data_IF_609338756202
#
_entry.id   IF_609338756202
#
_cell.length_a   1.000
_cell.length_b   1.000
_cell.length_c   1.000
_cell.angle_alpha   90.00
_cell.angle_beta   90.00
_cell.angle_gamma   90.00
#
_symmetry.space_group_name_H-M   'P 1'
#
loop_
_entity.id
_entity.type
_entity.pdbx_description
1 polymer ?
#
# COMPACT_ATOMS: atom_id res chain seq x y z
N UNK A 1 -7.26 -20.07 -0.49
CA UNK A 1 -7.24 -18.61 -0.39
C UNK A 1 -7.20 -18.49 -1.87
N UNK A 2 -7.57 -17.21 -2.36
CA UNK A 2 -7.65 -16.95 -3.38
C UNK A 2 -6.11 -15.98 -4.15
N UNK A 3 -5.92 -16.04 -5.51
CA UNK A 3 -4.69 -15.32 -5.59
C UNK A 3 -4.50 -13.94 -5.72
N UNK A 4 -5.68 -13.64 -5.64
CA UNK A 4 -5.71 -11.91 -5.56
C UNK A 4 -5.32 -11.03 -3.92
N UNK A 5 -6.16 -11.97 -3.06
CA UNK A 5 -5.37 -11.15 -1.83
C UNK A 5 -4.45 -11.91 -1.23
N UNK A 6 -3.46 -12.71 -2.15
CA UNK A 6 -2.04 -13.12 -1.78
C UNK A 6 -1.47 -11.84 -2.06
N UNK A 7 -1.45 -11.95 -3.21
CA UNK A 7 -0.71 -10.68 -3.89
C UNK A 7 -1.27 -9.19 -3.66
N UNK A 8 -1.90 -8.66 -3.00
CA UNK A 8 -2.40 -7.72 -2.07
C UNK A 8 -1.50 -7.47 -0.86
N UNK A 9 -1.71 -8.73 -0.02
CA UNK A 9 -1.12 -8.69 0.80
C UNK A 9 0.37 -9.04 0.95
N UNK A 10 1.33 -9.19 0.06
CA UNK A 10 2.26 -9.35 -0.35
C UNK A 10 2.67 -8.18 -0.71
N UNK A 11 2.12 -7.41 -1.79
CA UNK A 11 2.31 -6.09 -1.99
C UNK A 11 2.78 -5.00 -0.72
N UNK A 12 1.59 -4.96 -0.39
CA UNK A 12 1.52 -4.11 1.34
C UNK A 12 3.13 -4.36 2.38
N UNK A 13 2.96 -6.07 2.73
CA UNK A 13 4.15 -6.34 3.31
C UNK A 13 5.77 -5.57 2.95
N UNK A 14 5.73 -5.55 1.40
CA UNK A 14 6.91 -5.22 0.42
C UNK A 14 7.00 -3.63 0.74
N UNK A 15 5.93 -2.91 0.86
CA UNK A 15 6.17 -1.59 0.55
C UNK A 15 5.89 -0.97 2.56
N UNK A 16 5.67 -1.67 3.38
CA UNK A 16 5.76 -1.59 4.82
C UNK A 16 7.18 -1.30 5.41
N UNK A 17 7.89 -2.55 4.21
CA UNK A 17 9.15 -3.31 5.07
C UNK A 17 8.52 -4.38 6.10
N UNK A 18 9.34 -5.50 5.95
CA UNK A 18 9.44 -6.90 7.07
C UNK A 18 9.24 -6.36 8.24
N UNK A 19 10.52 -5.76 8.58
CA UNK A 19 10.81 -5.31 9.39
C UNK A 19 9.88 -4.62 10.29
N UNK A 20 9.15 -3.66 9.39
CA UNK A 20 8.13 -2.79 9.83
C UNK A 20 6.50 -3.37 10.60
N UNK A 21 6.47 -4.38 9.56
CA UNK A 21 5.18 -5.31 9.46
C UNK A 21 5.34 -6.32 11.09
N UNK A 22 6.80 -6.96 11.39
CA UNK A 22 6.73 -7.58 12.30
C UNK A 22 7.04 -6.34 13.65
N UNK A 23 7.07 -5.54 14.14
CA UNK A 23 6.65 -4.06 14.99
C UNK A 23 5.07 -4.02 15.25
N UNK A 24 5.01 -3.71 16.48
CA UNK A 24 3.71 -3.12 16.75
C UNK A 24 2.75 -1.45 15.73
N UNK A 25 3.88 -1.50 14.48
CA UNK A 25 4.01 -0.13 13.87
C UNK A 25 2.20 0.23 13.49
N UNK A 26 1.99 1.04 12.77
CA UNK A 26 0.85 1.52 12.31
C UNK A 26 0.55 0.84 10.75
N UNK A 27 1.59 0.63 10.09
CA UNK A 27 1.84 -0.82 8.62
C UNK A 27 1.51 -2.07 9.11
N UNK A 28 1.86 -2.38 10.32
CA UNK A 28 1.19 -3.77 10.70
C UNK A 28 0.08 -3.97 10.97
N UNK A 29 -0.57 -2.75 11.78
CA UNK A 29 -1.98 -2.79 12.00
C UNK A 29 -2.56 -2.99 10.33
N UNK A 30 -2.16 -2.31 9.49
CA UNK A 30 -2.93 -2.20 8.42
C UNK A 30 -2.64 -3.48 7.59
N UNK A 31 -1.58 -3.98 7.84
CA UNK A 31 -1.40 -5.02 6.89
C UNK A 31 -1.99 -6.48 7.57
N UNK A 32 -1.45 -6.63 8.88
CA UNK A 32 -3.03 -7.71 9.90
C UNK A 32 -4.38 -7.08 9.53
N UNK A 33 -4.83 -5.92 9.12
CA UNK A 33 -6.21 -5.81 9.12
C UNK A 33 -6.86 -6.34 8.00
N UNK A 34 -5.84 -6.53 6.70
CA UNK A 34 -6.36 -6.29 5.41
C UNK A 34 -6.07 -8.14 5.08
N UNK A 35 -5.37 -8.48 5.90
CA UNK A 35 -4.91 -10.15 6.25
C UNK A 35 -6.14 -10.62 6.74
N UNK A 36 -6.65 -10.15 7.78
CA UNK A 36 -8.18 -10.46 8.55
C UNK A 36 -9.38 -10.27 7.76
N UNK A 37 -9.19 -9.53 6.81
CA UNK A 37 -10.43 -8.96 6.28
C UNK A 37 -10.44 -10.26 4.42
N UNK A 38 -9.40 -10.79 4.66
CA UNK A 38 -9.31 -11.68 3.28
C UNK A 38 -8.96 -12.77 3.95
N UNK A 39 -9.41 -13.28 5.05
CA UNK A 39 -9.55 -14.82 5.67
C UNK A 39 -8.11 -14.99 5.57
N UNK A 40 -7.07 -14.29 5.34
CA UNK A 40 -5.68 -15.07 5.18
C UNK A 40 -5.06 -15.67 6.61
N UNK A 41 -4.53 -16.94 5.91
CA UNK A 41 -4.12 -17.65 7.39
C UNK A 41 -2.85 -17.02 7.42
N UNK A 42 -2.64 -17.16 9.11
CA UNK A 42 -1.89 -16.63 9.86
C UNK A 42 -0.24 -17.44 9.33
N UNK A 43 -0.31 -19.00 8.80
CA UNK A 43 0.71 -19.72 8.81
C UNK A 43 1.51 -19.15 7.15
N UNK A 44 0.34 -18.87 6.19
CA UNK A 44 0.59 -17.91 5.00
C UNK A 44 1.11 -16.62 5.47
N UNK A 45 0.52 -15.74 6.29
CA UNK A 45 1.15 -14.23 6.39
C UNK A 45 2.07 -14.43 7.21
N UNK A 46 3.02 -15.25 7.98
CA UNK A 46 4.53 -15.70 8.28
C UNK A 46 5.13 -16.19 7.52
N UNK A 47 4.54 -16.58 6.36
CA UNK A 47 5.95 -17.18 5.26
C UNK A 47 6.31 -16.39 4.60
N UNK A 48 4.98 -15.02 3.78
CA UNK A 48 5.00 -13.67 3.23
C UNK A 48 6.26 -12.79 4.11
N UNK A 49 6.08 -12.73 5.50
CA UNK A 49 6.98 -12.16 6.43
C UNK A 49 8.64 -12.79 6.40
N UNK A 50 8.74 -13.53 6.23
CA UNK A 50 10.41 -13.85 6.06
C UNK A 50 10.77 -14.01 4.44
N UNK A 51 9.50 -14.45 3.52
CA UNK A 51 10.68 -14.38 2.19
C UNK A 51 8.78 -14.20 1.47
N UNK A 52 8.74 -12.89 0.81
CA UNK A 52 8.45 -12.28 -0.07
C UNK A 52 7.80 -12.49 -1.48
N UNK A 53 6.64 -12.85 -2.37
CA UNK A 53 7.36 -13.06 -3.21
C UNK A 53 7.16 -12.10 -3.98
N UNK A 54 7.69 -12.11 -5.01
CA UNK A 54 7.84 -11.15 -6.85
C UNK A 54 6.43 -10.52 -6.55
N UNK A 55 6.38 -9.41 -7.03
CA UNK A 55 5.19 -8.72 -7.57
C UNK A 55 5.10 -8.64 -8.56
N UNK A 56 3.80 -9.65 -8.75
CA UNK A 56 3.41 -9.93 -10.02
C UNK A 56 2.60 -9.38 -11.28
N UNK A 57 2.18 -9.46 -12.13
CA UNK A 57 1.19 -8.43 -12.92
C UNK A 57 -0.69 -7.80 -12.25
N UNK A 58 -0.88 -7.21 -12.57
CA UNK A 58 -2.24 -6.62 -12.21
C UNK A 58 -3.27 -6.70 -13.43
N UNK A 59 -3.15 -7.13 -14.21
CA UNK A 59 -3.74 -7.11 -15.96
C UNK A 59 -5.28 -8.00 -15.48
N UNK A 60 -5.26 -9.05 -14.73
CA UNK A 60 -6.50 -9.51 -14.83
C UNK A 60 -7.69 -9.18 -13.18
N UNK A 61 -6.90 -8.42 -13.10
CA UNK A 61 -8.10 -7.76 -11.91
C UNK A 61 -8.95 -7.05 -12.11
N UNK A 62 -10.15 -7.16 -11.37
CA UNK A 62 -11.65 -6.16 -11.72
C UNK A 62 -11.39 -5.01 -11.70
N UNK A 63 -12.04 -3.99 -12.17
CA UNK A 63 -12.26 -2.80 -11.41
C UNK A 63 -11.97 -2.57 -10.06
N UNK A 64 -12.89 -2.92 -9.31
CA UNK A 64 -13.32 -3.02 -7.92
C UNK A 64 -12.15 -3.72 -7.32
N UNK A 65 -11.59 -4.67 -7.62
CA UNK A 65 -10.33 -5.41 -7.11
C UNK A 65 -8.92 -4.54 -6.90
N UNK A 66 -8.91 -3.47 -8.24
CA UNK A 66 -7.75 -2.60 -8.23
C UNK A 66 -8.44 -1.68 -7.52
N UNK A 67 -9.95 -0.83 -7.47
CA UNK A 67 -9.62 -0.23 -6.47
C UNK A 67 -9.04 -0.51 -5.00
N UNK A 68 -9.60 -1.55 -3.95
CA UNK A 68 -9.57 -1.98 -3.18
C UNK A 68 -7.68 -1.94 -3.28
N UNK A 69 -6.94 -2.43 -4.20
CA UNK A 69 -5.72 -2.10 -4.02
C UNK A 69 -4.72 -0.64 -3.57
N UNK A 70 -5.64 0.30 -4.46
CA UNK A 70 -5.10 1.33 -4.14
C UNK A 70 -5.47 1.84 -3.11
N UNK A 71 -6.56 1.67 -2.68
CA UNK A 71 -7.05 2.23 -1.36
C UNK A 71 -6.05 1.94 -0.20
N UNK A 72 -6.12 0.50 -0.32
CA UNK A 72 -4.82 -0.28 0.71
C UNK A 72 -3.61 0.52 0.83
N UNK A 73 -3.23 0.71 -0.71
CA UNK A 73 -2.07 1.45 -0.75
C UNK A 73 -2.03 3.28 -0.28
N UNK A 74 -2.74 3.80 -0.47
CA UNK A 74 -3.21 5.20 0.00
C UNK A 74 -3.23 5.26 1.71
N UNK A 75 -3.75 4.19 1.98
CA UNK A 75 -3.78 4.18 3.52
C UNK A 75 -2.31 3.90 4.16
N UNK A 76 -1.60 3.08 4.07
CA UNK A 76 -0.26 2.71 4.36
C UNK A 76 0.51 3.56 3.76
N UNK A 77 0.70 4.32 2.83
CA UNK A 77 0.85 5.31 2.39
C UNK A 77 1.43 6.40 3.50
N UNK A 78 -0.37 6.56 3.90
CA UNK A 78 -0.81 7.73 4.65
C UNK A 78 -0.01 7.60 6.08
N UNK A 79 0.20 6.25 6.25
CA UNK A 79 0.98 5.86 7.57
C UNK A 79 1.96 5.52 8.32
N UNK A 80 2.97 5.48 6.75
CA UNK A 80 4.61 5.51 6.93
C UNK A 80 5.08 6.70 6.81
N UNK A 81 6.59 6.53 7.29
CA UNK A 81 7.41 7.57 6.81
C UNK A 81 7.50 6.97 5.10
N UNK A 82 7.10 8.07 4.27
CA UNK A 82 7.75 7.70 2.58
C UNK A 82 9.57 8.15 2.43
N UNK A 83 10.18 7.12 2.33
CA UNK A 83 11.54 7.50 1.67
C UNK A 83 10.89 7.40 0.31
N UNK A 84 12.07 7.82 -0.37
CA UNK A 84 11.42 8.45 -1.85
C UNK A 84 11.54 7.02 -3.03
N UNK A 85 12.93 5.96 -2.60
CA UNK A 85 12.49 4.86 -3.05
C UNK A 85 10.63 4.46 -2.89
N UNK A 86 10.23 4.36 -1.86
CA UNK A 86 8.72 3.66 -1.39
C UNK A 86 7.60 4.79 -2.39
N UNK A 87 8.02 5.81 -2.35
CA UNK A 87 7.22 6.99 -3.35
C UNK A 87 7.08 6.48 -4.32
N UNK A 88 8.15 6.14 -4.76
CA UNK A 88 8.75 5.85 -6.65
C UNK A 88 7.97 4.20 -7.36
N UNK A 89 8.14 3.68 -5.99
CA UNK A 89 7.87 1.88 -5.84
C UNK A 89 5.88 2.35 -5.79
N UNK A 90 4.82 2.84 -5.10
CA UNK A 90 3.71 3.37 -4.90
C UNK A 90 3.30 3.80 -6.53
N UNK A 91 4.05 4.70 -6.66
CA UNK A 91 3.84 5.26 -8.38
C UNK A 91 3.81 4.21 -9.42
N UNK A 92 4.95 3.78 -9.45
CA UNK A 92 4.85 2.02 -10.61
C UNK A 92 3.23 1.44 -10.22
N UNK A 93 3.38 1.37 -8.92
CA UNK A 93 2.49 -0.08 -8.53
C UNK A 93 1.10 0.80 -9.32
N UNK A 94 0.88 2.25 -8.75
CA UNK A 94 -0.74 2.76 -9.37
C UNK A 94 -0.35 2.34 -10.86
N UNK A 95 0.33 3.00 -11.73
CA UNK A 95 0.55 2.93 -13.06
C UNK A 95 0.41 1.50 -13.67
N UNK A 96 0.82 0.52 -12.95
CA UNK A 96 0.55 -0.78 -13.62
C UNK A 96 -1.06 -1.19 -12.82
N UNK A 97 -1.60 -1.21 -12.15
CA UNK A 97 -3.09 -1.28 -11.42
C UNK A 97 -3.60 -0.05 -12.52
N UNK A 98 -3.52 0.62 -13.20
CA UNK A 98 -3.88 1.32 -14.12
C UNK A 98 -4.46 2.76 -13.99
N UNK A 99 -3.66 3.33 -13.09
CA UNK A 99 -4.29 4.65 -12.26
C UNK A 99 -3.21 5.84 -12.76
N UNK A 100 -4.05 6.80 -12.74
CA UNK A 100 -3.23 8.11 -13.38
C UNK A 100 -2.42 8.61 -11.70
N UNK A 101 -1.22 9.67 -11.90
CA UNK A 101 -0.61 10.27 -10.79
C UNK A 101 -1.74 11.14 -10.36
N UNK A 102 -2.70 11.94 -10.81
CA UNK A 102 -3.81 12.29 -10.38
C UNK A 102 -4.83 11.96 -10.11
N UNK A 103 -4.90 10.28 -10.02
CA UNK A 103 -5.96 10.00 -9.80
C UNK A 103 -5.51 9.01 -8.40
N UNK A 104 -4.45 8.65 -8.23
CA UNK A 104 -3.88 8.46 -7.13
C UNK A 104 -3.85 9.53 -5.76
N UNK A 105 -3.35 10.63 -6.41
CA UNK A 105 -3.04 11.77 -5.21
C UNK A 105 -4.24 12.19 -4.47
N UNK A 106 -5.63 11.81 -5.78
CA UNK A 106 -7.14 12.19 -5.39
C UNK A 106 -7.26 11.19 -4.33
N UNK A 107 -7.00 9.88 -4.15
CA UNK A 107 -7.26 8.88 -3.03
C UNK A 107 -6.00 8.97 -2.14
N UNK A 108 -4.97 9.19 -2.23
CA UNK A 108 -4.19 8.83 -0.95
C UNK A 108 -4.74 10.57 -0.18
N UNK A 109 -5.23 11.48 -0.80
CA UNK A 109 -5.90 13.28 0.02
C UNK A 109 -7.29 12.55 0.71
N UNK A 110 -8.27 11.64 0.16
CA UNK A 110 -9.00 11.42 0.87
C UNK A 110 -8.85 10.91 1.74
N UNK A 111 -8.11 9.57 1.89
CA UNK A 111 -7.71 8.59 2.96
C UNK A 111 -7.32 9.49 4.20
N UNK A 112 -6.20 10.30 4.08
CA UNK A 112 -5.95 11.48 4.88
C UNK A 112 -6.75 12.04 5.36
N UNK A 113 -7.44 12.26 4.65
CA UNK A 113 -8.75 13.28 5.53
C UNK A 113 -9.97 12.73 6.35
N UNK A 114 -9.83 11.42 6.46
CA UNK A 114 -10.90 10.52 6.84
C UNK A 114 -9.99 9.89 8.36
N UNK A 115 -8.67 10.26 8.09
CA UNK A 115 -7.92 10.04 9.65
C UNK A 115 -7.95 10.92 10.20
N UNK A 116 -8.41 12.15 9.98
CA UNK A 116 -8.64 13.38 11.02
C UNK A 116 -7.51 13.80 11.09
N UNK A 117 -5.93 13.56 10.69
CA UNK A 117 -4.60 13.74 10.68
C UNK A 117 -4.40 15.54 9.50
N UNK A 118 -4.53 15.98 9.92
CA UNK A 118 -4.30 17.49 9.35
C UNK A 118 -3.11 17.17 8.64
N UNK A 119 -2.97 17.80 7.10
CA UNK A 119 -2.00 17.33 6.37
C UNK A 119 -1.21 18.77 6.44
N UNK A 120 -0.41 18.52 7.72
CA UNK A 120 0.90 19.24 8.33
C UNK A 120 2.13 18.82 7.93
N UNK A 121 2.92 19.34 6.95
CA UNK A 121 4.73 19.04 7.34
C UNK A 121 5.06 17.87 6.79
N UNK A 122 4.46 17.38 4.90
CA UNK A 122 5.10 16.94 4.24
C UNK A 122 4.18 17.32 2.56
N UNK A 123 3.50 18.23 2.54
CA UNK A 123 2.77 18.82 1.88
C UNK A 123 3.94 19.60 0.83
N UNK A 124 4.69 19.97 1.24
CA UNK A 124 5.42 20.87 0.20
C UNK A 124 7.32 19.89 -0.16
N UNK A 125 7.54 18.62 0.86
CA UNK A 125 8.64 17.95 0.25
C UNK A 125 8.26 16.74 -0.58
N UNK A 126 6.76 16.79 -1.00
CA UNK A 126 6.69 15.32 -1.57
C UNK A 126 6.38 15.87 -3.01
N UNK A 127 5.73 17.06 -3.20
CA UNK A 127 4.82 18.18 -4.19
C UNK A 127 6.41 18.70 -5.04
N UNK A 128 7.33 19.32 -4.19
CA UNK A 128 8.83 19.53 -4.96
C UNK A 128 9.47 19.12 -5.67
N UNK A 129 9.43 17.33 -5.43
CA UNK A 129 10.52 16.67 -5.97
C UNK A 129 10.11 16.03 -7.10
N UNK A 130 8.96 16.09 -7.57
CA UNK A 130 7.83 15.19 -8.07
C UNK A 130 8.10 15.97 -9.79
N UNK A 131 8.09 17.08 -9.69
CA UNK A 131 8.10 18.36 -10.86
C UNK A 131 8.78 19.01 -11.26
N UNK A 132 10.41 18.19 -11.33
CA UNK A 132 11.49 18.41 -11.88
C UNK A 132 12.57 17.71 -12.50
#
# INVERSE_FOLDING_TARGET
>A
MDIVSRQRINLLIQLAGISSVNSNSPAAKIVKRVAKECEFPDKDLNKLLKSPEPIGTFGALSPNQKEKYVNNLGELMGSIKLSNHKALLCQKLVYDLGYSAKEFNSIVSKVQRIKGKPASSSKEELILRITA
#
